data_IF_381987596947
#
_entry.id   IF_381987596947
#
_cell.length_a   1.000
_cell.length_b   1.000
_cell.length_c   1.000
_cell.angle_alpha   90.00
_cell.angle_beta   90.00
_cell.angle_gamma   90.00
#
_symmetry.space_group_name_H-M   'P 1'
#
loop_
_entity.id
_entity.type
_entity.pdbx_description
1 polymer ?
#
# COMPACT_ATOMS: atom_id res chain seq x y z
N UNK A 1 0.50 26.66 -20.24
CA UNK A 1 0.90 27.39 -20.62
C UNK A 1 2.05 27.18 -21.13
N UNK A 2 3.25 26.65 -20.85
CA UNK A 2 4.67 26.59 -21.86
C UNK A 2 4.13 25.92 -22.90
N UNK A 3 3.22 25.06 -23.01
CA UNK A 3 3.21 24.79 -24.86
C UNK A 3 2.07 25.74 -25.38
N UNK A 4 1.67 26.93 -25.34
CA UNK A 4 1.12 28.09 -25.52
C UNK A 4 2.67 28.89 -25.86
N UNK A 5 3.68 29.13 -24.69
CA UNK A 5 4.63 29.85 -24.86
C UNK A 5 5.62 28.97 -26.03
N UNK A 6 5.78 27.78 -26.18
CA UNK A 6 6.33 26.95 -27.34
C UNK A 6 5.73 27.34 -28.80
N UNK A 7 4.66 27.46 -28.98
CA UNK A 7 3.87 27.78 -30.28
C UNK A 7 4.84 29.49 -30.42
N UNK A 8 4.08 30.30 -29.59
CA UNK A 8 4.55 31.19 -30.02
C UNK A 8 6.27 31.70 -30.27
N UNK A 9 6.93 31.25 -29.48
CA UNK A 9 8.05 30.91 -30.04
C UNK A 9 8.82 30.25 -31.32
N UNK A 10 8.07 29.45 -31.39
CA UNK A 10 7.97 28.96 -32.87
C UNK A 10 7.56 29.84 -34.34
N UNK A 11 6.51 30.41 -34.17
CA UNK A 11 6.38 31.45 -34.66
C UNK A 11 6.90 32.95 -34.72
N UNK A 12 7.62 33.29 -33.46
CA UNK A 12 8.60 34.47 -33.62
C UNK A 12 9.72 33.73 -34.39
N UNK A 13 10.61 32.90 -33.81
CA UNK A 13 11.63 32.33 -34.67
C UNK A 13 11.13 32.15 -36.23
N UNK A 14 10.01 31.75 -36.86
CA UNK A 14 10.08 31.81 -38.23
C UNK A 14 9.78 33.28 -38.64
N UNK A 15 9.18 34.22 -38.38
CA UNK A 15 9.41 35.57 -38.41
C UNK A 15 10.95 35.96 -38.39
N UNK A 16 11.78 35.88 -37.28
CA UNK A 16 13.40 35.95 -37.50
C UNK A 16 14.08 35.71 -38.79
N UNK A 17 13.87 34.00 -38.92
CA UNK A 17 14.08 33.69 -40.40
C UNK A 17 14.25 34.06 -41.40
N UNK A 18 12.92 34.10 -41.57
CA UNK A 18 12.47 35.02 -42.49
C UNK A 18 13.16 36.68 -42.60
N UNK A 19 13.25 37.02 -41.64
CA UNK A 19 14.08 38.80 -42.10
C UNK A 19 15.75 38.39 -41.92
N UNK A 20 16.42 37.06 -41.46
CA UNK A 20 17.75 37.26 -41.68
C UNK A 20 17.71 36.32 -43.05
N UNK A 21 17.12 35.51 -43.96
CA UNK A 21 17.12 35.58 -45.21
C UNK A 21 17.18 36.93 -45.61
N UNK A 22 16.54 37.68 -45.42
CA UNK A 22 15.97 39.17 -46.75
C UNK A 22 17.68 40.02 -46.31
N UNK A 23 18.14 40.25 -45.24
CA UNK A 23 19.13 40.24 -44.72
C UNK A 23 20.38 39.97 -45.55
N UNK A 24 20.80 38.94 -45.42
CA UNK A 24 21.86 37.95 -46.28
C UNK A 24 21.32 37.89 -47.40
N UNK A 25 20.38 38.23 -48.25
CA UNK A 25 20.61 38.52 -49.66
C UNK A 25 20.72 39.93 -49.99
N UNK A 26 20.47 40.85 -49.07
CA UNK A 26 21.28 42.36 -49.15
C UNK A 26 22.33 42.38 -49.00
N UNK A 27 22.84 41.65 -48.25
CA UNK A 27 24.63 41.70 -47.50
C UNK A 27 25.13 40.95 -49.03
N UNK A 28 24.47 40.05 -49.58
CA UNK A 28 25.65 39.34 -50.86
C UNK A 28 25.26 40.50 -52.12
N UNK A 29 24.21 41.27 -52.76
CA UNK A 29 23.91 41.69 -53.37
C UNK A 29 25.20 43.20 -53.17
N UNK A 30 24.94 43.24 -51.77
CA UNK A 30 26.08 45.09 -51.69
C UNK A 30 27.57 44.52 -51.55
N UNK A 31 27.58 43.31 -51.35
CA UNK A 31 29.14 42.78 -51.68
C UNK A 31 29.29 42.72 -52.65
N UNK A 32 28.51 41.87 -53.12
CA UNK A 32 28.60 41.52 -55.21
C UNK A 32 29.29 43.37 -55.39
N UNK A 33 28.39 43.91 -55.60
CA UNK A 33 28.68 45.27 -55.89
C UNK A 33 30.16 45.94 -55.50
N UNK A 34 30.10 45.90 -53.98
CA UNK A 34 31.64 46.52 -53.79
C UNK A 34 32.77 45.67 -54.38
N UNK A 35 32.53 44.62 -54.44
CA UNK A 35 33.32 43.68 -55.63
C UNK A 35 33.93 44.74 -56.91
N UNK A 36 32.52 44.67 -57.78
CA UNK A 36 32.25 44.98 -59.05
C UNK A 36 32.99 46.69 -59.02
N UNK A 37 33.00 47.45 -58.10
CA UNK A 37 33.45 48.86 -57.98
C UNK A 37 34.53 49.16 -57.06
N UNK A 38 35.33 48.28 -56.86
CA UNK A 38 36.63 48.15 -55.99
C UNK A 38 37.77 48.79 -56.37
N UNK A 39 38.06 48.62 -57.73
CA UNK A 39 39.07 49.82 -58.70
C UNK A 39 39.20 50.92 -58.71
N UNK A 40 37.79 51.55 -58.46
CA UNK A 40 37.39 53.24 -58.62
C UNK A 40 37.17 53.55 -56.94
N UNK A 41 38.13 54.40 -56.78
CA UNK A 41 38.35 55.09 -55.43
C UNK A 41 36.52 55.53 -54.82
N UNK A 42 36.65 56.54 -55.43
CA UNK A 42 35.30 56.99 -55.31
C UNK A 42 34.13 56.89 -54.80
N UNK A 43 33.59 55.00 -56.00
CA UNK A 43 32.62 54.48 -55.83
C UNK A 43 33.06 53.24 -54.66
N UNK A 44 34.09 52.73 -54.55
CA UNK A 44 34.73 51.67 -54.03
C UNK A 44 34.46 52.44 -52.36
N UNK A 45 34.42 53.41 -51.64
CA UNK A 45 34.40 54.38 -50.63
C UNK A 45 32.62 54.36 -50.03
N UNK A 46 32.25 54.35 -51.07
CA UNK A 46 30.83 54.53 -51.10
C UNK A 46 30.08 53.21 -50.83
N UNK A 47 30.47 52.22 -51.89
CA UNK A 47 29.65 50.99 -51.63
C UNK A 47 30.52 50.08 -50.54
N UNK A 48 31.50 50.14 -49.89
CA UNK A 48 32.19 49.66 -48.79
C UNK A 48 31.28 50.20 -47.63
N UNK A 49 30.34 51.10 -47.34
CA UNK A 49 29.89 52.24 -46.19
C UNK A 49 28.68 50.96 -46.39
N UNK A 50 27.83 50.69 -47.93
CA UNK A 50 26.54 50.13 -47.95
C UNK A 50 26.99 48.35 -47.20
N UNK A 51 28.08 48.25 -47.92
CA UNK A 51 28.41 46.46 -47.35
C UNK A 51 28.62 46.87 -46.07
N UNK A 52 29.06 47.37 -45.31
CA UNK A 52 29.40 47.13 -43.89
C UNK A 52 28.06 47.05 -42.83
N UNK A 53 27.14 48.56 -43.25
CA UNK A 53 25.92 48.72 -43.31
C UNK A 53 25.37 47.10 -43.11
N UNK A 54 24.94 46.46 -44.35
CA UNK A 54 24.50 45.45 -44.44
C UNK A 54 24.78 44.27 -43.85
N UNK A 55 26.29 44.12 -43.90
CA UNK A 55 26.70 42.91 -42.90
C UNK A 55 26.63 43.31 -41.36
N UNK A 56 26.46 44.42 -40.96
CA UNK A 56 26.26 44.72 -39.33
C UNK A 56 24.70 43.97 -39.11
N UNK A 57 23.91 44.85 -39.96
CA UNK A 57 22.29 43.98 -40.05
C UNK A 57 21.71 42.83 -40.01
N UNK A 58 22.91 41.89 -40.72
CA UNK A 58 22.82 40.33 -41.74
C UNK A 58 23.36 40.05 -40.08
N UNK A 59 24.51 40.72 -38.92
CA UNK A 59 25.09 39.85 -37.78
C UNK A 59 23.72 40.07 -36.70
N UNK A 60 23.23 40.85 -36.58
CA UNK A 60 22.13 41.52 -36.01
C UNK A 60 20.36 40.43 -36.01
N UNK A 61 20.20 40.38 -37.24
CA UNK A 61 19.10 39.46 -37.68
C UNK A 61 19.56 37.81 -37.27
N UNK A 62 21.14 37.91 -37.46
CA UNK A 62 21.56 36.35 -37.41
C UNK A 62 21.31 36.00 -35.77
N UNK A 63 21.88 37.00 -35.23
CA UNK A 63 22.26 36.88 -34.21
C UNK A 63 20.50 36.56 -33.52
N UNK A 64 19.45 37.34 -33.42
CA UNK A 64 18.20 37.64 -32.92
C UNK A 64 17.72 36.01 -33.54
N UNK A 65 18.03 35.18 -34.64
CA UNK A 65 17.88 33.92 -34.85
C UNK A 65 17.98 32.99 -33.57
N UNK A 66 19.75 33.24 -33.25
CA UNK A 66 20.28 32.61 -32.43
C UNK A 66 19.73 32.48 -31.55
N UNK A 67 19.50 33.60 -30.95
CA UNK A 67 18.53 33.72 -29.57
C UNK A 67 17.22 33.46 -29.28
N UNK A 68 16.31 33.38 -30.31
CA UNK A 68 15.01 32.85 -30.17
C UNK A 68 15.03 31.10 -30.35
N UNK A 69 16.23 30.59 -31.04
CA UNK A 69 16.32 29.13 -31.09
C UNK A 69 17.15 29.08 -29.62
N UNK A 70 17.37 29.15 -29.17
CA UNK A 70 18.04 28.90 -27.68
C UNK A 70 16.65 28.91 -26.71
N UNK A 71 15.93 29.88 -27.03
CA UNK A 71 15.18 29.75 -25.76
C UNK A 71 13.68 29.10 -26.05
N UNK A 72 13.41 28.47 -27.31
CA UNK A 72 12.73 27.74 -28.19
C UNK A 72 13.35 25.85 -27.17
N UNK A 73 14.42 25.48 -27.47
CA UNK A 73 15.19 24.34 -26.79
C UNK A 73 15.04 24.86 -25.40
N UNK A 74 15.70 25.91 -24.81
CA UNK A 74 14.56 26.06 -23.08
C UNK A 74 13.82 25.34 -22.71
N UNK A 75 12.42 26.35 -23.23
CA UNK A 75 11.16 25.63 -23.84
C UNK A 75 10.95 24.34 -23.86
N UNK A 76 11.41 23.71 -24.93
CA UNK A 76 11.29 22.36 -25.03
C UNK A 76 12.04 21.34 -24.16
N UNK A 77 13.23 21.54 -23.59
CA UNK A 77 13.55 20.84 -22.85
C UNK A 77 13.23 20.94 -21.16
N UNK A 78 12.54 22.20 -20.70
CA UNK A 78 11.76 22.15 -19.97
C UNK A 78 10.35 21.38 -19.95
N UNK A 79 9.66 21.74 -21.35
CA UNK A 79 8.63 20.85 -21.41
C UNK A 79 8.64 19.22 -21.21
N UNK A 80 9.92 18.93 -21.76
CA UNK A 80 9.97 17.28 -21.37
C UNK A 80 10.41 16.56 -20.11
N UNK A 81 11.23 17.60 -19.34
CA UNK A 81 11.49 17.30 -17.88
C UNK A 81 10.34 17.49 -17.38
N UNK A 82 9.67 18.41 -17.60
CA UNK A 82 7.76 18.17 -16.69
C UNK A 82 7.14 17.03 -16.97
N UNK A 83 6.99 16.66 -18.47
CA UNK A 83 6.65 15.46 -18.98
C UNK A 83 7.17 14.18 -18.20
N UNK A 84 8.09 14.46 -18.00
CA UNK A 84 9.08 12.99 -17.40
C UNK A 84 8.81 13.13 -15.80
N UNK A 85 9.17 14.06 -15.46
CA UNK A 85 8.28 13.71 -13.84
C UNK A 85 7.25 13.43 -13.54
N UNK A 86 6.24 14.01 -14.11
CA UNK A 86 4.58 13.94 -14.12
C UNK A 86 4.42 12.47 -14.26
N UNK A 87 4.84 12.04 -15.25
CA UNK A 87 4.68 10.07 -15.74
C UNK A 87 5.62 9.28 -14.42
N UNK A 88 6.61 9.79 -13.64
CA UNK A 88 7.18 8.97 -12.83
C UNK A 88 6.26 9.27 -11.33
N UNK A 89 5.73 10.52 -10.77
CA UNK A 89 4.71 10.69 -10.20
C UNK A 89 3.63 10.05 -10.15
N UNK A 90 2.71 9.68 -11.10
CA UNK A 90 2.06 9.16 -11.50
C UNK A 90 1.55 7.50 -11.42
N UNK A 91 3.49 7.05 -11.84
CA UNK A 91 3.66 5.58 -11.48
C UNK A 91 4.29 5.76 -10.24
N UNK A 92 4.75 6.26 -9.40
CA UNK A 92 4.68 6.33 -7.63
C UNK A 92 3.39 6.14 -7.27
N UNK A 93 2.82 7.22 -7.91
CA UNK A 93 0.60 7.11 -6.90
C UNK A 93 0.17 5.96 -7.61
N UNK A 94 0.32 5.33 -8.35
CA UNK A 94 -0.50 4.18 -9.00
C UNK A 94 0.21 3.11 -7.58
N UNK A 95 1.60 2.71 -7.99
CA UNK A 95 2.31 1.80 -6.77
C UNK A 95 1.42 1.69 -5.61
N UNK A 96 1.64 3.28 -5.02
CA UNK A 96 1.44 3.55 -3.59
C UNK A 96 -0.31 3.20 -3.22
N UNK A 97 -0.92 3.42 -4.43
CA UNK A 97 -2.63 2.89 -4.42
C UNK A 97 -2.90 1.28 -4.17
N UNK A 98 -2.06 0.93 -4.98
CA UNK A 98 -2.04 -0.71 -4.97
C UNK A 98 -1.97 -1.38 -3.56
N UNK A 99 -0.44 -0.72 -3.17
CA UNK A 99 0.20 -0.98 -1.98
C UNK A 99 -1.31 -0.82 -1.08
N UNK A 100 -1.50 0.39 -0.98
CA UNK A 100 -2.73 0.38 0.18
C UNK A 100 -4.07 -0.25 -0.22
N UNK A 101 -4.29 -0.60 -1.46
CA UNK A 101 -5.52 -1.82 -1.22
C UNK A 101 -5.22 -3.17 -0.43
N UNK A 102 -3.96 -3.55 -1.14
CA UNK A 102 -3.51 -4.72 -0.54
C UNK A 102 -3.65 -4.79 1.27
N UNK A 103 -2.77 -3.51 1.69
CA UNK A 103 -3.09 -3.49 2.89
C UNK A 103 -4.56 -3.06 3.94
N UNK A 104 -5.18 -2.83 3.01
CA UNK A 104 -6.41 -2.51 3.55
C UNK A 104 -7.56 -3.80 3.37
N UNK A 105 -6.81 -4.47 2.33
CA UNK A 105 -7.67 -6.27 2.27
C UNK A 105 -6.99 -7.15 3.17
N UNK A 106 -5.79 -6.85 3.71
CA UNK A 106 -5.22 -7.75 4.73
C UNK A 106 -5.78 -7.35 6.16
N UNK A 107 -5.69 -5.95 6.41
CA UNK A 107 -6.68 -5.75 7.87
C UNK A 107 -7.82 -6.12 7.46
N UNK A 108 -8.67 -6.44 6.55
CA UNK A 108 -9.92 -6.48 6.68
C UNK A 108 -10.15 -8.26 6.78
N UNK A 109 -9.27 -8.82 6.40
CA UNK A 109 -9.26 -10.73 6.73
C UNK A 109 -8.89 -10.52 7.69
N UNK A 110 -7.32 -10.15 8.41
CA UNK A 110 -6.62 -10.32 9.81
C UNK A 110 -7.96 -9.49 11.02
N UNK A 111 -8.87 -8.29 10.35
CA UNK A 111 -9.91 -7.87 11.65
C UNK A 111 -10.99 -8.96 11.63
N UNK A 112 -11.66 -10.16 10.33
CA UNK A 112 -12.18 -11.02 10.71
C UNK A 112 -11.76 -11.77 11.43
N UNK A 113 -10.92 -12.85 10.97
CA UNK A 113 -9.87 -13.52 12.13
C UNK A 113 -9.95 -13.29 13.30
N UNK A 114 -9.55 -12.48 13.79
CA UNK A 114 -9.72 -11.82 15.16
C UNK A 114 -11.30 -11.86 15.50
N UNK A 115 -12.28 -11.21 15.00
CA UNK A 115 -13.63 -11.37 15.37
C UNK A 115 -13.79 -12.90 16.04
N UNK A 116 -13.88 -13.51 14.50
CA UNK A 116 -14.08 -15.09 14.98
C UNK A 116 -13.39 -15.59 15.98
N UNK A 117 -12.24 -15.36 16.37
CA UNK A 117 -11.27 -15.84 17.43
C UNK A 117 -12.08 -15.63 18.82
N UNK A 118 -12.23 -14.26 18.80
CA UNK A 118 -12.65 -13.60 20.07
C UNK A 118 -14.06 -14.37 20.58
N UNK A 119 -14.93 -14.57 19.30
CA UNK A 119 -16.06 -15.34 19.66
C UNK A 119 -15.93 -16.80 19.92
N UNK A 120 -14.93 -17.47 19.55
CA UNK A 120 -14.11 -18.77 20.08
C UNK A 120 -14.10 -18.53 20.90
N UNK A 121 -13.07 -17.48 22.37
CA UNK A 121 -12.65 -17.14 23.20
C UNK A 121 -13.85 -16.65 24.50
N UNK A 122 -14.97 -15.93 24.01
CA UNK A 122 -15.92 -15.89 24.72
C UNK A 122 -17.35 -17.21 25.07
N UNK A 123 -17.43 -18.03 23.51
CA UNK A 123 -17.88 -19.24 23.76
C UNK A 123 -17.23 -19.86 24.85
N UNK A 124 -16.34 -20.44 24.99
CA UNK A 124 -15.58 -21.63 25.70
C UNK A 124 -14.92 -20.82 27.35
N UNK A 125 -14.98 -19.29 27.20
CA UNK A 125 -15.13 -18.71 28.50
C UNK A 125 -16.63 -18.97 29.30
N UNK A 126 -17.67 -18.84 28.25
CA UNK A 126 -18.70 -18.95 28.88
C UNK A 126 -19.35 -20.61 29.04
N UNK A 127 -18.43 -21.65 28.44
CA UNK A 127 -19.03 -23.07 28.23
C UNK A 127 -18.31 -23.51 29.56
N UNK A 128 -17.39 -22.85 30.08
CA UNK A 128 -16.81 -23.45 31.32
C UNK A 128 -17.42 -22.83 32.54
N UNK A 129 -18.02 -21.68 32.29
CA UNK A 129 -18.73 -21.13 33.73
C UNK A 129 -19.89 -21.47 33.93
N UNK A 130 -20.74 -22.07 32.84
CA UNK A 130 -22.28 -22.19 32.43
C UNK A 130 -22.53 -23.43 32.51
N UNK A 131 -21.56 -24.63 31.62
CA UNK A 131 -21.77 -25.76 31.64
C UNK A 131 -20.76 -26.49 32.31
N UNK A 132 -19.88 -26.83 32.07
CA UNK A 132 -18.93 -27.61 32.97
C UNK A 132 -19.26 -26.87 34.39
N UNK A 133 -18.93 -26.24 35.09
CA UNK A 133 -19.45 -25.84 36.56
C UNK A 133 -20.61 -26.88 36.80
N UNK A 134 -21.70 -26.58 36.15
CA UNK A 134 -22.91 -26.85 36.57
C UNK A 134 -22.91 -28.46 36.66
N UNK A 135 -22.37 -29.18 35.91
CA UNK A 135 -22.02 -30.78 35.50
C UNK A 135 -20.89 -31.02 36.89
N UNK A 136 -20.25 -30.41 37.32
CA UNK A 136 -19.23 -30.60 38.41
C UNK A 136 -20.06 -30.26 39.47
N UNK A 137 -20.32 -29.53 39.66
CA UNK A 137 -21.33 -29.15 40.98
C UNK A 137 -22.74 -30.14 41.48
N UNK A 138 -23.03 -30.34 39.99
CA UNK A 138 -24.23 -31.54 40.56
C UNK A 138 -23.49 -33.23 40.84
N UNK A 139 -22.69 -33.18 40.36
CA UNK A 139 -22.03 -34.58 40.07
C UNK A 139 -20.78 -34.40 41.71
N UNK A 140 -20.76 -33.61 42.07
CA UNK A 140 -19.85 -33.37 43.35
C UNK A 140 -21.42 -33.70 44.55
N UNK A 141 -22.60 -33.15 44.71
CA UNK A 141 -23.37 -32.90 45.58
C UNK A 141 -24.33 -34.78 45.29
N UNK A 142 -24.26 -35.67 43.82
CA UNK A 142 -24.70 -36.48 44.34
C UNK A 142 -23.59 -37.28 44.53
N UNK A 143 -22.21 -37.21 44.42
CA UNK A 143 -21.48 -38.03 45.31
C UNK A 143 -21.44 -38.21 46.92
N UNK A 144 -21.43 -36.78 47.11
CA UNK A 144 -21.47 -36.53 48.52
C UNK A 144 -22.58 -37.18 49.04
N UNK A 145 -24.22 -36.95 48.76
CA UNK A 145 -25.21 -37.30 48.92
C UNK A 145 -25.58 -38.95 49.08
N UNK A 146 -24.85 -39.83 48.37
CA UNK A 146 -24.43 -41.42 48.49
C UNK A 146 -23.50 -41.81 49.12
N UNK A 147 -22.59 -41.12 49.36
CA UNK A 147 -21.58 -41.30 50.46
C UNK A 147 -22.31 -40.67 52.13
N UNK A 148 -23.13 -39.84 51.87
CA UNK A 148 -24.01 -39.43 53.35
C UNK A 148 -25.36 -40.66 53.65
N UNK A 149 -25.71 -40.85 52.67
CA UNK A 149 -26.93 -42.37 52.53
C UNK A 149 -26.92 -43.45 53.35
N UNK A 150 -25.43 -44.05 53.08
CA UNK A 150 -24.30 -45.18 53.81
C UNK A 150 -24.89 -44.98 55.17
N UNK A 151 -24.85 -43.48 55.86
CA UNK A 151 -24.64 -43.03 57.45
C UNK A 151 -26.08 -43.11 57.87
N UNK A 152 -27.31 -42.78 57.28
CA UNK A 152 -28.65 -42.10 57.82
C UNK A 152 -29.48 -43.41 57.42
N UNK A 153 -30.41 -43.91 57.55
CA UNK A 153 -31.75 -44.24 57.30
C UNK A 153 -32.65 -43.59 57.85
N UNK A 154 -33.61 -42.90 56.95
CA UNK A 154 -34.40 -42.39 57.06
C UNK A 154 -34.82 -40.52 57.15
N UNK A 155 -35.29 -40.26 56.02
CA UNK A 155 -36.19 -39.20 55.78
C UNK A 155 -36.91 -39.29 54.26
N UNK A 156 -37.96 -38.82 54.20
CA UNK A 156 -38.81 -39.13 52.94
C UNK A 156 -38.58 -37.39 52.20
N UNK A 157 -38.32 -37.05 52.54
CA UNK A 157 -38.02 -35.43 52.13
C UNK A 157 -36.76 -35.67 51.37
N UNK A 158 -35.64 -36.01 51.75
CA UNK A 158 -34.56 -36.34 50.84
C UNK A 158 -34.39 -36.80 49.57
N UNK A 159 -35.29 -37.80 49.25
CA UNK A 159 -35.67 -38.75 48.04
C UNK A 159 -35.74 -37.61 46.99
N UNK A 160 -36.60 -36.74 47.15
CA UNK A 160 -37.53 -35.74 46.58
C UNK A 160 -36.03 -35.26 45.66
N UNK A 161 -35.32 -34.52 46.17
CA UNK A 161 -34.41 -33.30 46.31
C UNK A 161 -33.24 -34.08 45.81
N UNK A 162 -32.99 -35.57 45.91
CA UNK A 162 -32.16 -36.66 44.89
C UNK A 162 -32.17 -36.96 43.61
N UNK A 163 -33.65 -36.98 43.35
CA UNK A 163 -34.00 -37.03 42.70
C UNK A 163 -34.01 -35.88 41.67
N UNK A 164 -34.25 -34.64 41.98
CA UNK A 164 -34.10 -33.33 41.36
C UNK A 164 -32.81 -33.28 40.99
N UNK A 165 -31.52 -33.43 41.88
CA UNK A 165 -30.35 -32.90 41.24
C UNK A 165 -29.82 -34.15 40.61
N UNK A 166 -30.56 -35.32 40.56
CA UNK A 166 -30.19 -36.48 39.56
C UNK A 166 -30.55 -36.32 37.81
N UNK A 167 -32.22 -35.55 37.92
CA UNK A 167 -31.95 -35.21 36.52
C UNK A 167 -31.19 -33.68 36.36
N UNK A 168 -31.35 -32.73 37.09
CA UNK A 168 -30.15 -31.52 36.56
C UNK A 168 -28.81 -32.41 35.79
N UNK A 169 -28.67 -33.02 37.04
CA UNK A 169 -26.75 -33.59 36.60
C UNK A 169 -27.05 -34.44 35.10
N UNK A 170 -28.49 -35.49 34.62
CA UNK A 170 -28.48 -35.52 33.58
C UNK A 170 -28.50 -34.63 32.15
N UNK A 171 -29.38 -33.88 32.39
CA UNK A 171 -29.74 -32.51 31.81
C UNK A 171 -28.23 -32.08 31.33
N UNK A 172 -27.56 -31.43 32.17
CA UNK A 172 -26.24 -30.71 32.65
C UNK A 172 -25.48 -31.62 31.74
N UNK A 173 -25.02 -32.96 31.72
CA UNK A 173 -24.33 -33.68 31.00
C UNK A 173 -24.85 -33.65 29.46
N UNK A 174 -26.15 -34.10 28.81
CA UNK A 174 -26.00 -33.89 27.77
C UNK A 174 -26.19 -32.02 27.19
N UNK A 175 -26.47 -31.16 27.71
CA UNK A 175 -26.49 -29.88 27.26
C UNK A 175 -25.30 -29.81 27.62
N UNK A 176 -23.77 -30.27 28.37
CA UNK A 176 -22.61 -30.10 28.05
C UNK A 176 -21.78 -31.01 26.95
N UNK A 177 -22.18 -31.97 26.59
CA UNK A 177 -22.33 -32.73 25.20
C UNK A 177 -22.29 -32.01 24.27
N UNK A 178 -23.29 -31.81 23.98
CA UNK A 178 -23.90 -30.57 22.66
C UNK A 178 -23.44 -29.58 22.84
N UNK A 179 -23.25 -28.70 23.93
CA UNK A 179 -21.93 -27.33 23.22
C UNK A 179 -20.80 -27.72 23.48
N UNK A 180 -20.09 -28.80 23.90
CA UNK A 180 -18.47 -29.20 23.73
C UNK A 180 -18.69 -29.63 22.05
N UNK A 181 -19.67 -30.45 21.84
CA UNK A 181 -19.47 -30.66 20.02
C UNK A 181 -19.55 -29.32 19.22
N UNK A 182 -20.50 -28.97 19.19
CA UNK A 182 -20.94 -27.45 18.84
C UNK A 182 -19.28 -26.44 18.76
N UNK A 183 -18.56 -26.11 20.01
CA UNK A 183 -17.38 -25.77 20.08
C UNK A 183 -16.83 -26.33 19.74
N UNK A 184 -16.31 -27.68 19.60
CA UNK A 184 -15.41 -28.57 18.59
C UNK A 184 -15.63 -28.14 17.21
N UNK A 185 -16.54 -28.27 16.59
CA UNK A 185 -17.16 -27.88 15.34
C UNK A 185 -16.67 -26.73 14.34
N UNK A 186 -16.15 -25.57 15.32
CA UNK A 186 -16.13 -24.84 15.04
C UNK A 186 -15.04 -23.54 15.39
N UNK A 187 -14.27 -23.61 16.34
CA UNK A 187 -13.40 -23.54 17.19
C UNK A 187 -12.56 -24.49 17.33
N UNK A 188 -12.37 -25.85 16.98
CA UNK A 188 -11.52 -26.64 16.91
C UNK A 188 -9.94 -26.50 16.75
N UNK A 189 -9.20 -26.03 18.37
CA UNK A 189 -7.63 -25.71 17.31
C UNK A 189 -6.70 -26.56 16.58
N UNK A 190 -6.96 -27.64 16.52
CA UNK A 190 -6.36 -28.43 15.45
C UNK A 190 -6.84 -28.40 14.23
N UNK A 191 -8.38 -27.99 13.93
CA UNK A 191 -8.88 -27.66 12.64
C UNK A 191 -8.52 -26.61 12.41
N UNK A 192 -8.25 -25.58 13.01
CA UNK A 192 -7.56 -24.34 13.00
C UNK A 192 -6.67 -23.53 12.29
N UNK A 193 -6.73 -23.51 10.54
CA UNK A 193 -5.36 -22.90 10.39
C UNK A 193 -5.40 -21.71 10.67
N UNK A 194 -4.57 -21.01 11.59
CA UNK A 194 -3.80 -19.29 11.78
C UNK A 194 -2.88 -19.54 11.20
N UNK A 195 -2.44 -18.19 10.41
CA UNK A 195 -1.32 -17.98 10.24
C UNK A 195 -0.22 -16.95 10.99
N UNK A 196 0.65 -17.27 11.58
CA UNK A 196 1.55 -16.37 12.38
C UNK A 196 3.01 -16.40 12.23
N UNK A 197 3.97 -15.47 12.70
CA UNK A 197 5.15 -15.51 12.35
C UNK A 197 5.64 -16.01 14.01
N UNK A 198 6.53 -17.33 13.96
CA UNK A 198 7.23 -17.67 15.03
C UNK A 198 8.47 -17.02 15.05
N UNK A 199 8.13 -16.37 16.54
CA UNK A 199 9.50 -15.51 17.54
C UNK A 199 10.41 -15.76 17.58
N UNK A 200 10.82 -17.62 17.76
CA UNK A 200 11.65 -18.38 17.97
C UNK A 200 12.66 -18.54 16.38
N UNK A 201 11.90 -19.17 15.37
CA UNK A 201 12.36 -20.06 14.00
C UNK A 201 12.30 -18.23 12.41
N UNK A 202 11.48 -17.03 13.20
CA UNK A 202 10.99 -16.46 12.19
C UNK A 202 10.52 -16.83 10.88
N UNK A 203 10.09 -17.56 11.22
CA UNK A 203 9.61 -18.31 9.89
C UNK A 203 8.00 -18.21 9.97
N UNK A 204 7.19 -17.48 8.71
CA UNK A 204 5.31 -17.69 8.81
C UNK A 204 5.18 -19.37 9.16
N UNK A 205 4.37 -19.54 9.72
CA UNK A 205 3.67 -20.81 9.95
C UNK A 205 2.10 -20.95 10.01
N UNK A 206 1.76 -22.03 10.08
CA UNK A 206 0.11 -22.05 9.47
C UNK A 206 0.02 -23.10 10.73
N UNK A 207 -1.02 -23.20 11.33
CA UNK A 207 -1.60 -23.63 12.56
C UNK A 207 -1.79 -23.00 13.99
N UNK A 208 -2.57 -23.82 14.47
CA UNK A 208 -2.34 -22.88 16.43
C UNK A 208 -0.93 -22.36 16.85
N UNK A 209 -0.66 -21.23 17.06
CA UNK A 209 0.44 -21.29 17.98
C UNK A 209 0.71 -21.69 19.55
N UNK A 210 1.51 -21.68 19.96
CA UNK A 210 1.71 -22.04 21.42
C UNK A 210 2.90 -20.79 21.93
N UNK A 211 2.08 -20.75 23.35
CA UNK A 211 2.38 -19.46 23.79
C UNK A 211 3.57 -19.44 24.71
N UNK A 212 4.95 -19.14 24.27
CA UNK A 212 5.71 -19.09 25.83
C UNK A 212 5.99 -18.29 27.15
N UNK A 213 5.71 -17.08 26.15
CA UNK A 213 5.54 -15.66 27.53
C UNK A 213 4.44 -15.33 27.20
N UNK A 214 4.12 -13.66 27.94
CA UNK A 214 2.94 -13.45 27.29
C UNK A 214 2.59 -12.98 25.91
N UNK A 215 3.59 -12.37 25.17
CA UNK A 215 3.23 -12.04 24.14
C UNK A 215 4.08 -13.25 22.55
N UNK A 216 5.04 -14.09 23.32
CA UNK A 216 5.71 -14.64 22.19
C UNK A 216 4.44 -16.04 21.91
N UNK A 217 5.15 -15.98 20.69
CA UNK A 217 4.19 -17.51 19.89
C UNK A 217 5.23 -18.64 19.21
N UNK A 218 5.07 -19.56 19.47
CA UNK A 218 5.98 -20.34 18.76
C UNK A 218 5.05 -21.55 17.83
N UNK A 219 6.02 -22.21 17.06
CA UNK A 219 4.88 -22.90 16.41
C UNK A 219 5.69 -24.44 17.32
N UNK A 220 5.17 -25.58 16.92
CA UNK A 220 5.04 -26.97 17.80
C UNK A 220 6.76 -27.42 17.85
N UNK A 221 7.00 -27.24 16.72
CA UNK A 221 8.61 -27.73 16.27
C UNK A 221 9.34 -26.82 17.73
N UNK A 222 9.57 -25.18 17.73
CA UNK A 222 10.54 -24.73 18.54
C UNK A 222 9.82 -24.62 20.09
N UNK A 223 8.70 -25.30 19.96
CA UNK A 223 7.84 -25.53 21.49
C UNK A 223 8.61 -26.39 22.14
N UNK A 224 8.58 -27.58 21.10
CA UNK A 224 9.17 -29.12 21.79
C UNK A 224 10.39 -28.48 22.25
N UNK A 225 11.54 -27.67 21.69
CA UNK A 225 12.86 -27.73 22.14
C UNK A 225 12.60 -27.06 23.51
N UNK A 226 12.03 -26.67 24.14
CA UNK A 226 12.26 -25.60 25.56
C UNK A 226 11.61 -26.35 26.78
N UNK A 227 11.37 -27.80 26.18
CA UNK A 227 10.52 -28.22 27.08
C UNK A 227 11.30 -29.78 27.51
N UNK A 228 12.32 -29.60 26.74
CA UNK A 228 13.54 -30.71 27.06
C UNK A 228 14.75 -30.01 27.58
#
# INVERSE_FOLDING_TARGET
ELQRKQIHLEQDLQLARAAAEKSREKKIRCEQHYHAVVSVPLLSAQSKKRYLKARDVNAEAEQQVSEKREALEKCRAHLKLMSKTVSAQYCEQDQLCNQRRGSVDTIMTSTQQLAYLKQGCEFWSGFDSYQAQVVLESAIYLSDSENQLEKKKTNSSSLDIHQIWTKTFKLACFEYGDREAYGDTRWNPQALEVNFDCDMCQTSQTGWPKVIREYELACDLCYSTIDE
#
